data_IF_888424328517
#
_entry.id   IF_888424328517
#
_cell.length_a   1.000
_cell.length_b   1.000
_cell.length_c   1.000
_cell.angle_alpha   90.00
_cell.angle_beta   90.00
_cell.angle_gamma   90.00
#
_symmetry.space_group_name_H-M   'P 1'
#
loop_
_entity.id
_entity.type
_entity.pdbx_description
1 polymer ?
#
# COMPACT_ATOMS: atom_id res chain seq x y z
N UNK A 1 7.17 1.40 1.73
CA UNK A 1 6.05 0.88 0.04
C UNK A 1 5.33 -0.15 0.57
N UNK A 2 5.32 -0.89 1.87
CA UNK A 2 4.75 -1.98 2.37
C UNK A 2 3.19 -1.21 2.27
N UNK A 3 2.74 -0.49 2.52
CA UNK A 3 1.38 -0.13 2.89
C UNK A 3 0.96 0.35 1.28
N UNK A 4 1.33 0.70 0.57
CA UNK A 4 1.22 0.88 -0.90
C UNK A 4 0.57 -0.50 -1.54
N UNK A 5 1.77 -1.59 -1.34
CA UNK A 5 1.35 -3.12 -1.80
C UNK A 5 0.16 -3.47 -1.21
N UNK A 6 0.13 -3.12 0.60
CA UNK A 6 -1.09 -3.57 0.78
C UNK A 6 -2.33 -3.43 0.46
N UNK A 7 -2.13 -2.18 0.26
CA UNK A 7 -3.67 -1.22 -0.71
C UNK A 7 -3.79 -2.21 -1.67
N UNK A 8 -3.08 -2.04 -2.43
CA UNK A 8 -2.95 -2.63 -3.84
C UNK A 8 -3.43 -3.81 -3.83
N UNK A 9 -2.83 -4.87 -3.30
CA UNK A 9 -3.67 -5.99 -3.22
C UNK A 9 -4.74 -6.36 -2.16
N UNK A 10 -5.22 -5.67 -1.10
CA UNK A 10 -7.05 -5.15 -1.32
C UNK A 10 -7.94 -4.62 -2.38
N UNK A 11 -7.19 -3.76 -3.03
CA UNK A 11 -8.64 -3.15 -3.91
C UNK A 11 -8.24 -4.41 -5.14
N UNK A 12 -7.27 -5.52 -5.44
CA UNK A 12 -7.38 -5.93 -6.63
C UNK A 12 -8.49 -7.11 -6.14
N UNK A 13 -8.51 -7.75 -4.72
CA UNK A 13 -9.70 -8.66 -4.41
C UNK A 13 -10.50 -8.17 -4.32
N UNK A 14 -10.98 -6.82 -4.54
CA UNK A 14 -12.15 -5.78 -4.37
C UNK A 14 -12.89 -5.39 -6.27
N UNK A 15 -11.82 -6.32 -6.73
CA UNK A 15 -12.46 -5.95 -8.62
C UNK A 15 -13.26 -6.84 -8.85
N UNK A 16 -14.14 -6.58 -9.41
CA UNK A 16 -15.53 -7.20 -9.94
C UNK A 16 -15.42 -6.79 -11.58
N UNK A 17 -15.38 -8.47 -12.04
CA UNK A 17 -15.11 -9.51 -11.92
C UNK A 17 -13.52 -9.54 -11.43
N UNK A 18 -13.50 -10.66 -10.48
CA UNK A 18 -11.88 -11.01 -9.74
C UNK A 18 -10.98 -11.32 -11.22
N UNK A 19 -9.56 -10.75 -11.01
CA UNK A 19 -8.62 -11.40 -12.11
C UNK A 19 -8.95 -12.91 -12.22
N UNK A 20 -8.74 -13.90 -13.07
CA UNK A 20 -8.80 -15.52 -13.57
C UNK A 20 -7.60 -16.09 -13.51
N UNK A 21 -6.42 -14.81 -14.37
CA UNK A 21 -5.19 -15.32 -15.12
C UNK A 21 -4.13 -14.51 -14.54
N UNK A 22 -3.04 -14.37 -14.72
CA UNK A 22 -1.59 -13.11 -14.62
C UNK A 22 -1.97 -12.37 -15.44
N UNK A 23 -2.49 -12.43 -16.54
CA UNK A 23 -2.38 -10.77 -17.59
C UNK A 23 -3.71 -10.39 -16.88
N UNK A 24 -4.92 -10.57 -16.68
CA UNK A 24 -5.90 -9.83 -15.84
C UNK A 24 -5.60 -9.53 -14.75
N UNK A 25 -4.41 -10.25 -13.88
CA UNK A 25 -4.12 -10.09 -12.67
C UNK A 25 -2.95 -8.54 -12.90
N UNK A 26 -2.48 -8.73 -14.03
CA UNK A 26 -1.40 -7.30 -14.33
C UNK A 26 -2.10 -6.47 -14.45
N UNK A 27 -3.15 -6.64 -15.50
CA UNK A 27 -4.22 -5.70 -16.10
C UNK A 27 -4.41 -4.43 -14.71
N UNK A 28 -5.08 -5.28 -13.66
CA UNK A 28 -5.98 -4.85 -12.38
C UNK A 28 -4.92 -4.35 -11.50
N UNK A 29 -3.89 -4.50 -11.83
CA UNK A 29 -3.00 -4.15 -10.74
C UNK A 29 -2.38 -2.83 -11.35
N UNK A 30 -1.98 -2.77 -12.89
CA UNK A 30 -1.74 -1.54 -13.47
C UNK A 30 -3.32 -0.16 -13.00
N UNK A 31 -4.06 -0.79 -13.05
CA UNK A 31 -5.34 0.36 -13.21
C UNK A 31 -5.56 0.43 -11.90
N UNK A 32 -5.19 0.03 -11.27
CA UNK A 32 -5.96 0.00 -9.17
C UNK A 32 -4.48 1.14 -9.04
N UNK A 33 -3.40 0.76 -9.30
CA UNK A 33 -2.18 1.52 -9.17
C UNK A 33 -2.05 3.16 -9.65
N UNK A 34 -3.04 3.14 -10.83
CA UNK A 34 -3.19 4.66 -11.86
C UNK A 34 -4.36 5.03 -10.73
N UNK A 35 -4.98 4.58 -10.32
CA UNK A 35 -6.00 4.83 -8.99
C UNK A 35 -6.23 5.47 -7.96
N UNK A 36 -4.78 5.00 -7.48
CA UNK A 36 -4.10 5.53 -6.20
C UNK A 36 -4.35 7.25 -5.59
N UNK A 37 -5.09 6.94 -4.80
CA UNK A 37 -5.14 8.62 -4.75
C UNK A 37 -3.96 9.63 -4.07
N UNK A 38 -3.39 10.36 -4.81
CA UNK A 38 -2.31 11.18 -4.13
C UNK A 38 -2.02 11.47 -2.73
N UNK A 39 -3.45 11.62 -2.58
CA UNK A 39 -3.90 12.13 -1.35
C UNK A 39 -3.61 11.01 -0.23
N UNK A 40 -3.89 9.99 -0.59
CA UNK A 40 -3.29 8.61 0.47
C UNK A 40 -1.91 8.47 0.19
N UNK A 41 -1.26 8.82 -1.05
CA UNK A 41 0.48 8.30 -1.19
C UNK A 41 1.41 10.08 -0.12
N UNK A 42 0.30 10.90 0.24
CA UNK A 42 0.78 12.11 0.07
C UNK A 42 0.58 12.03 2.16
N UNK A 43 0.00 11.24 2.59
CA UNK A 43 -0.25 10.83 4.02
C UNK A 43 0.80 9.83 4.64
N UNK A 44 1.13 8.97 3.46
CA UNK A 44 1.80 7.87 3.71
C UNK A 44 3.27 8.46 4.00
N UNK A 45 3.47 9.35 3.04
CA UNK A 45 4.57 10.27 3.20
C UNK A 45 4.85 11.47 4.46
N UNK A 46 3.90 11.66 4.56
CA UNK A 46 3.74 12.82 6.18
C UNK A 46 4.11 11.83 7.56
N UNK A 47 3.45 10.59 7.43
CA UNK A 47 3.67 9.67 8.44
C UNK A 47 5.07 9.05 8.16
N UNK A 48 6.07 9.00 7.78
CA UNK A 48 7.38 8.68 7.54
C UNK A 48 8.27 9.17 9.00
N UNK A 49 8.11 10.81 9.40
CA UNK A 49 8.29 11.31 10.77
C UNK A 49 7.94 10.56 12.19
N UNK A 50 6.52 10.32 11.71
CA UNK A 50 6.48 9.87 13.28
C UNK A 50 6.18 8.14 13.31
N UNK A 51 7.13 7.43 12.17
CA UNK A 51 7.46 5.86 12.32
C UNK A 51 9.14 6.23 12.69
N UNK A 52 9.37 6.56 12.28
CA UNK A 52 10.74 7.12 12.47
C UNK A 52 10.88 7.51 14.21
N UNK A 53 10.11 8.28 14.68
CA UNK A 53 10.21 8.06 16.04
C UNK A 53 9.89 7.35 17.04
N UNK A 54 8.71 6.72 16.34
CA UNK A 54 8.34 4.95 16.70
C UNK A 54 9.26 4.16 16.75
N UNK A 55 10.54 4.03 16.05
CA UNK A 55 11.63 3.01 15.74
C UNK A 55 12.48 3.22 16.39
N UNK A 56 12.50 4.18 16.62
CA UNK A 56 13.73 5.40 17.23
C UNK A 56 13.19 4.78 19.21
N UNK A 57 11.98 4.82 19.51
CA UNK A 57 11.39 4.85 20.70
C UNK A 57 11.35 2.97 21.04
N UNK A 58 11.39 2.36 20.03
CA UNK A 58 11.13 0.82 20.30
C UNK A 58 12.90 0.77 20.28
N UNK A 59 13.39 1.58 20.18
CA UNK A 59 15.55 1.01 20.32
C UNK A 59 15.80 0.42 18.63
N UNK A 60 14.78 0.26 17.67
CA UNK A 60 14.96 -0.36 16.82
C UNK A 60 14.16 -1.56 16.66
N UNK A 61 13.34 -1.79 17.67
CA UNK A 61 12.77 -3.33 17.38
C UNK A 61 11.59 -3.13 16.95
N UNK A 62 10.47 -3.79 17.03
CA UNK A 62 9.21 -4.62 16.16
C UNK A 62 8.42 -3.27 16.40
N UNK A 63 7.88 -2.28 15.62
CA UNK A 63 6.94 -0.63 15.54
C UNK A 63 5.38 -1.53 15.10
N UNK A 64 4.38 -0.98 15.22
CA UNK A 64 2.89 -1.24 14.50
C UNK A 64 2.97 -0.60 13.17
N UNK A 65 3.89 -0.12 12.43
CA UNK A 65 4.12 0.38 11.11
C UNK A 65 5.25 -0.56 10.36
#
# INVERSE_FOLDING_TARGET
>A
IEHVWEELDRRVHRCSPLPRNVDELWAALQEEWYRLDTGYIQKLYNSIPHRVEALKAAHGLHTRY
#
